data_IF_697670958315
#
_entry.id   IF_697670958315
#
_cell.length_a   1.000
_cell.length_b   1.000
_cell.length_c   1.000
_cell.angle_alpha   90.00
_cell.angle_beta   90.00
_cell.angle_gamma   90.00
#
_symmetry.space_group_name_H-M   'P 1'
#
loop_
_entity.id
_entity.type
_entity.pdbx_description
1 polymer ?
#
# COMPACT_ATOMS: atom_id res chain seq x y z
N UNK A 1 -19.50 0.61 -20.31
CA UNK A 1 -18.03 -0.02 -20.06
C UNK A 1 -18.15 0.62 -18.38
N UNK A 2 -17.44 -0.38 -17.91
CA UNK A 2 -17.03 -0.39 -16.42
C UNK A 2 -16.26 1.32 -16.34
N UNK A 3 -16.03 1.71 -15.31
CA UNK A 3 -15.43 2.85 -15.25
C UNK A 3 -13.81 2.43 -14.73
N UNK A 4 -12.75 3.14 -15.05
CA UNK A 4 -11.49 2.97 -14.73
C UNK A 4 -11.53 2.85 -13.25
N UNK A 5 -11.23 1.81 -12.52
CA UNK A 5 -11.19 2.12 -11.15
C UNK A 5 -9.76 1.70 -10.78
N UNK A 6 -9.30 2.68 -9.99
CA UNK A 6 -7.59 2.46 -9.66
C UNK A 6 -7.10 1.16 -9.19
N UNK A 7 -5.83 0.84 -9.57
CA UNK A 7 -5.18 -0.44 -9.22
C UNK A 7 -4.60 -0.17 -7.92
N UNK A 8 -4.89 0.69 -7.20
CA UNK A 8 -4.24 1.12 -5.94
C UNK A 8 -4.85 1.82 -5.34
N UNK A 9 -5.80 2.08 -4.41
CA UNK A 9 -6.59 2.95 -3.59
C UNK A 9 -6.42 2.90 -2.00
N UNK A 10 -6.44 3.72 -1.29
CA UNK A 10 -6.67 4.06 0.41
C UNK A 10 -8.10 4.30 0.29
N UNK A 11 -8.75 3.49 2.08
CA UNK A 11 -9.88 3.89 2.40
C UNK A 11 -9.47 4.46 3.95
N UNK A 12 -9.89 5.71 4.17
CA UNK A 12 -9.71 6.30 5.64
C UNK A 12 -10.86 6.09 6.65
N UNK A 13 -10.93 5.10 7.27
CA UNK A 13 -11.74 5.26 8.67
C UNK A 13 -11.14 5.66 9.69
N UNK A 14 -11.94 6.36 10.29
CA UNK A 14 -11.51 7.09 11.66
C UNK A 14 -9.91 6.99 12.51
N UNK A 15 -9.82 5.62 12.65
CA UNK A 15 -8.41 5.47 13.07
C UNK A 15 -7.68 4.91 12.19
N UNK A 16 -7.74 4.22 11.38
CA UNK A 16 -7.51 3.46 10.70
C UNK A 16 -7.51 3.64 9.16
N UNK A 17 -6.37 2.82 8.54
CA UNK A 17 -6.43 3.59 7.39
C UNK A 17 -6.67 1.85 6.07
N UNK A 18 -7.47 1.78 4.98
CA UNK A 18 -7.46 0.33 4.29
C UNK A 18 -6.59 0.31 2.79
N UNK A 19 -5.93 -0.47 2.65
CA UNK A 19 -4.80 0.27 1.09
C UNK A 19 -5.56 -1.03 0.34
N UNK A 20 -5.66 -0.87 -0.71
CA UNK A 20 -6.08 -1.80 -1.64
C UNK A 20 -5.44 -1.58 -2.96
N UNK A 21 -4.73 -3.04 -3.58
CA UNK A 21 -3.86 -3.36 -4.61
C UNK A 21 -4.64 -4.24 -5.15
N UNK A 22 -4.89 -3.92 -6.61
CA UNK A 22 -5.29 -5.05 -7.32
C UNK A 22 -3.93 -5.90 -8.04
N UNK A 23 -4.29 -7.24 -7.84
CA UNK A 23 -3.23 -8.05 -7.96
C UNK A 23 -3.20 -9.37 -8.51
N UNK A 24 -4.46 -9.74 -9.33
CA UNK A 24 -4.93 -11.00 -9.85
C UNK A 24 -3.94 -12.07 -9.72
N UNK A 25 -3.09 -12.07 -10.33
CA UNK A 25 -2.11 -13.22 -10.46
C UNK A 25 -0.92 -13.27 -9.53
N UNK A 26 -1.48 -12.31 -8.48
CA UNK A 26 -0.25 -12.66 -7.52
C UNK A 26 -0.55 -13.90 -6.29
N UNK A 27 0.41 -14.56 -6.02
CA UNK A 27 0.16 -15.40 -5.12
C UNK A 27 0.31 -15.12 -3.52
N UNK A 28 0.74 -13.90 -2.90
CA UNK A 28 1.17 -13.10 -2.12
C UNK A 28 1.72 -11.71 -2.39
N UNK A 29 1.18 -10.93 -1.40
CA UNK A 29 1.22 -9.34 -0.99
C UNK A 29 0.97 -9.39 -0.08
N UNK A 30 2.43 -8.37 0.55
CA UNK A 30 2.49 -7.52 1.66
C UNK A 30 2.79 -6.43 1.68
N UNK A 31 2.71 -5.74 3.18
CA UNK A 31 3.03 -4.02 2.91
C UNK A 31 3.67 -3.74 3.97
N UNK A 32 4.53 -3.29 3.86
CA UNK A 32 5.65 -2.40 4.79
C UNK A 32 5.61 -1.12 5.13
N UNK A 33 4.86 -0.40 6.23
CA UNK A 33 4.79 0.83 6.34
C UNK A 33 5.72 1.41 7.50
N UNK A 34 5.97 2.59 7.93
CA UNK A 34 6.73 3.60 8.62
C UNK A 34 5.91 3.64 10.07
N UNK A 35 4.44 3.31 9.49
CA UNK A 35 4.01 3.09 11.14
C UNK A 35 4.49 2.19 11.83
N UNK A 36 5.01 1.34 11.68
CA UNK A 36 5.05 0.17 12.67
C UNK A 36 6.66 0.38 12.23
N UNK A 37 7.73 0.89 11.70
CA UNK A 37 9.08 0.17 11.58
C UNK A 37 9.22 -1.20 10.18
N UNK A 38 8.31 -0.64 9.22
CA UNK A 38 8.30 -1.51 8.08
C UNK A 38 8.12 -3.42 8.27
N UNK A 39 7.66 -3.74 9.43
CA UNK A 39 6.71 -4.48 9.68
C UNK A 39 6.22 -4.95 8.71
N UNK A 40 6.30 -6.26 8.19
CA UNK A 40 5.57 -6.82 6.89
C UNK A 40 4.55 -7.30 7.22
N UNK A 41 2.81 -6.62 6.89
CA UNK A 41 2.16 -7.11 6.64
C UNK A 41 1.09 -7.97 6.02
N UNK A 42 0.79 -9.13 6.15
CA UNK A 42 0.28 -9.83 4.97
C UNK A 42 -0.82 -9.13 4.28
N UNK A 43 -1.02 -9.46 3.03
CA UNK A 43 -2.81 -8.54 2.70
C UNK A 43 -3.51 -10.03 2.47
N UNK A 44 -4.68 -9.09 2.59
CA UNK A 44 -5.82 -10.38 2.30
C UNK A 44 -6.56 -10.26 0.85
N UNK A 45 -6.54 -11.50 0.08
CA UNK A 45 -6.74 -11.44 -0.91
C UNK A 45 -8.04 -11.20 -0.89
N UNK A 46 -9.00 -10.47 -2.26
CA UNK A 46 -10.27 -10.61 -2.09
C UNK A 46 -10.92 -10.21 -3.70
N UNK A 47 -11.06 -11.84 -4.55
CA UNK A 47 -11.20 -11.61 -5.78
C UNK A 47 -10.09 -10.75 -6.96
N UNK A 48 -8.59 -10.93 -6.33
CA UNK A 48 -7.45 -10.26 -6.93
C UNK A 48 -7.43 -8.96 -6.39
N UNK A 49 -8.23 -8.32 -5.32
CA UNK A 49 -7.70 -7.15 -4.70
C UNK A 49 -7.18 -7.45 -3.47
N UNK A 50 -6.19 -7.21 -3.21
CA UNK A 50 -5.39 -7.33 -1.74
C UNK A 50 -5.37 -6.15 -1.22
N UNK A 51 -5.81 -6.53 0.27
CA UNK A 51 -6.43 -5.73 1.28
C UNK A 51 -5.59 -5.95 2.14
N UNK A 52 -4.91 -4.32 2.99
CA UNK A 52 -4.52 -4.20 4.07
C UNK A 52 -4.85 -3.08 5.07
N UNK A 53 -5.03 -3.42 6.60
CA UNK A 53 -5.91 -2.46 7.13
C UNK A 53 -4.56 -1.74 8.47
N UNK A 54 -4.16 -1.09 8.67
CA UNK A 54 -3.07 -0.39 9.68
C UNK A 54 -3.87 0.89 10.41
N UNK A 55 -3.35 1.04 11.51
CA UNK A 55 -3.42 2.11 12.23
C UNK A 55 -3.12 3.40 11.53
N UNK A 56 -3.70 4.51 11.67
CA UNK A 56 -3.22 5.57 10.47
C UNK A 56 -3.90 7.06 11.39
N UNK A 57 -2.51 7.77 11.80
CA UNK A 57 -2.60 8.84 12.47
C UNK A 57 -1.76 10.22 11.01
N UNK A 58 -1.01 10.18 10.91
CA UNK A 58 -0.18 11.07 10.21
C UNK A 58 0.15 10.58 9.02
N UNK A 59 1.10 11.09 7.74
CA UNK A 59 1.56 10.63 6.46
C UNK A 59 2.48 9.49 7.02
N UNK A 60 2.88 8.53 5.84
CA UNK A 60 3.33 7.58 6.19
C UNK A 60 3.93 7.24 4.72
N UNK A 61 5.61 6.14 5.19
CA UNK A 61 5.78 5.95 3.93
C UNK A 61 5.44 4.29 3.61
N UNK A 62 5.26 4.00 2.54
CA UNK A 62 4.99 2.07 2.42
C UNK A 62 5.62 1.56 1.30
N UNK A 63 5.75 0.56 1.32
CA UNK A 63 5.82 0.26 0.04
C UNK A 63 5.06 -1.64 0.35
N UNK A 64 4.87 -2.05 -1.19
CA UNK A 64 4.48 -3.87 -1.30
C UNK A 64 5.44 -4.55 -1.72
N UNK A 65 5.48 -6.18 -1.56
CA UNK A 65 6.13 -7.24 -1.60
C UNK A 65 5.36 -7.58 -2.25
N UNK A 66 5.02 -8.40 -3.52
CA UNK A 66 4.14 -8.76 -4.18
C UNK A 66 5.06 -10.19 -4.90
N UNK A 67 4.81 -11.45 -4.13
CA UNK A 67 5.78 -12.50 -4.68
C UNK A 67 7.08 -12.58 -4.29
N UNK A 68 7.12 -11.20 -2.97
CA UNK A 68 8.46 -11.65 -2.75
C UNK A 68 9.39 -10.29 -3.19
N UNK A 69 8.74 -9.84 -3.85
CA UNK A 69 9.53 -8.85 -4.91
C UNK A 69 8.59 -7.17 -4.56
N UNK A 70 9.56 -6.53 -4.43
CA UNK A 70 9.29 -4.72 -4.07
C UNK A 70 8.54 -4.54 -5.30
N UNK A 71 6.94 -3.75 -5.06
CA UNK A 71 6.30 -3.43 -5.62
C UNK A 71 6.26 -2.10 -5.35
N UNK A 72 5.96 -0.88 -6.32
CA UNK A 72 5.51 0.23 -5.59
C UNK A 72 4.23 0.40 -6.72
N UNK A 73 3.18 0.86 -6.17
CA UNK A 73 1.60 0.86 -6.64
C UNK A 73 2.18 2.76 -7.57
N UNK A 74 1.06 3.02 -7.99
CA UNK A 74 1.29 4.33 -8.93
C UNK A 74 0.38 5.34 -7.20
N UNK A 75 1.70 6.07 -6.73
CA UNK A 75 1.58 6.77 -5.89
C UNK A 75 2.01 8.02 -6.32
N UNK A 76 0.83 9.18 -5.75
CA UNK A 76 1.23 10.71 -5.76
C UNK A 76 2.31 11.40 -5.06
N UNK A 77 3.10 10.90 -4.02
CA UNK A 77 4.53 11.01 -4.10
C UNK A 77 5.36 9.95 -3.59
N UNK A 78 6.44 9.84 -3.99
CA UNK A 78 7.67 8.94 -3.80
C UNK A 78 8.43 9.73 -3.12
N UNK A 79 8.96 8.69 -2.10
CA UNK A 79 10.21 9.78 -1.14
C UNK A 79 11.38 8.48 -1.39
N UNK A 80 12.73 9.24 -1.55
CA UNK A 80 13.68 8.15 -1.64
C UNK A 80 14.34 7.64 -0.41
N UNK A 81 14.52 6.92 0.38
CA UNK A 81 15.23 6.43 1.61
C UNK A 81 17.01 6.91 1.45
N UNK A 82 17.47 6.33 2.75
CA UNK A 82 18.94 6.90 2.34
C UNK A 82 19.66 5.36 1.53
N UNK A 83 18.90 4.20 1.51
CA UNK A 83 20.07 3.39 0.00
C UNK A 83 19.53 3.58 -0.97
N UNK A 84 18.47 4.35 -1.14
CA UNK A 84 18.12 4.75 -2.53
C UNK A 84 17.48 4.26 -3.35
N UNK A 85 16.65 3.31 -2.27
CA UNK A 85 15.16 2.71 -2.69
C UNK A 85 14.14 3.91 -2.24
N UNK A 86 13.18 3.53 -2.72
CA UNK A 86 11.80 4.54 -3.16
C UNK A 86 10.82 3.95 -2.48
N UNK A 87 9.82 4.75 -1.67
CA UNK A 87 8.66 4.36 -0.84
C UNK A 87 7.72 5.08 -1.70
N UNK A 88 6.34 4.86 -1.50
CA UNK A 88 5.32 5.75 -1.65
C UNK A 88 5.00 6.51 -0.54
N UNK A 89 4.76 7.35 -0.36
CA UNK A 89 4.13 8.41 0.86
C UNK A 89 2.56 8.57 0.80
N UNK A 90 2.17 8.29 1.64
CA UNK A 90 0.39 8.93 2.08
C UNK A 90 0.56 9.83 3.02
N UNK A 91 -0.10 11.27 2.05
CA UNK A 91 -0.44 12.26 2.89
C UNK A 91 -1.86 12.85 2.99
N UNK A 92 -2.01 12.59 4.03
CA UNK A 92 -3.60 13.16 4.49
C UNK A 92 -4.55 13.89 3.79
N UNK A 93 -5.54 14.37 3.07
CA UNK A 93 -6.05 15.48 2.46
C UNK A 93 -5.56 15.32 0.81
N UNK A 94 -4.34 14.69 0.25
CA UNK A 94 -4.36 14.53 -1.10
C UNK A 94 -5.36 13.91 -1.89
#
# INVERSE_FOLDING_TARGET
MAACQPRHFAQIEEETISLYLTKPDAHQVQLGSSIDRFTLHSAVNRDGVWEVTLPYRNEFEYFYLVDGQLFLPECRVRVSDDFGSKNCLFVPGM
#
